data_IF_753241666739
#
_entry.id   IF_753241666739
#
_cell.length_a   1.000
_cell.length_b   1.000
_cell.length_c   1.000
_cell.angle_alpha   90.00
_cell.angle_beta   90.00
_cell.angle_gamma   90.00
#
_symmetry.space_group_name_H-M   'P 1'
#
loop_
_entity.id
_entity.type
_entity.pdbx_description
1 polymer ?
#
# COMPACT_ATOMS: atom_id res chain seq x y z
N UNK A 1 2.29 11.95 -19.06
CA UNK A 1 2.15 12.93 -17.64
C UNK A 1 1.07 12.27 -16.94
N UNK A 2 1.52 10.48 -16.54
CA UNK A 2 0.98 9.76 -15.80
C UNK A 2 1.56 9.30 -14.12
N UNK A 3 2.95 9.78 -13.62
CA UNK A 3 3.45 9.96 -12.51
C UNK A 3 2.64 10.78 -10.94
N UNK A 4 1.81 11.40 -12.03
CA UNK A 4 1.64 12.78 -10.26
C UNK A 4 0.23 12.47 -9.67
N UNK A 5 -0.34 10.87 -9.71
CA UNK A 5 -1.69 10.29 -8.97
C UNK A 5 -1.41 9.09 -8.35
N UNK A 6 -0.49 7.99 -9.24
CA UNK A 6 -0.64 6.94 -8.27
C UNK A 6 0.42 6.50 -7.01
N UNK A 7 1.10 7.51 -6.36
CA UNK A 7 1.23 7.17 -4.99
C UNK A 7 0.23 7.41 -4.28
N UNK A 8 -1.11 8.36 -4.81
CA UNK A 8 -2.05 9.17 -4.28
C UNK A 8 -3.18 7.68 -3.96
N UNK A 9 -3.32 7.05 -5.12
CA UNK A 9 -4.15 5.95 -5.27
C UNK A 9 -3.96 4.60 -4.35
N UNK A 10 -2.81 4.70 -3.73
CA UNK A 10 -2.04 3.37 -3.23
C UNK A 10 -2.43 3.57 -1.92
N UNK A 11 -2.51 4.76 -1.03
CA UNK A 11 -2.67 5.15 -0.19
C UNK A 11 -1.46 5.42 0.89
N UNK A 12 -1.57 4.28 2.30
CA UNK A 12 -0.79 4.00 3.00
C UNK A 12 -0.51 2.49 3.31
N UNK A 13 0.20 2.15 1.82
CA UNK A 13 0.79 0.53 2.14
C UNK A 13 1.32 0.07 3.17
N UNK A 14 1.19 -0.89 3.86
CA UNK A 14 2.32 -1.76 4.66
C UNK A 14 2.74 -3.30 3.69
N UNK A 15 4.14 -3.39 4.55
CA UNK A 15 5.21 -4.08 3.70
C UNK A 15 5.62 -4.97 5.06
N UNK A 16 6.26 -5.89 4.50
CA UNK A 16 7.30 -7.14 5.21
C UNK A 16 8.40 -7.03 4.98
N UNK A 17 9.83 -7.51 5.42
CA UNK A 17 10.52 -7.74 4.36
C UNK A 17 10.46 -8.91 3.70
N UNK A 18 11.23 -9.35 3.07
CA UNK A 18 11.71 -10.66 3.18
C UNK A 18 13.11 -11.39 3.60
N UNK A 19 12.57 -12.39 3.89
CA UNK A 19 11.86 -13.83 3.41
C UNK A 19 10.96 -14.17 4.89
N UNK A 20 9.89 -13.07 5.11
CA UNK A 20 8.41 -13.53 5.57
C UNK A 20 7.99 -14.54 5.41
N UNK A 21 7.81 -15.29 6.33
CA UNK A 21 6.93 -16.90 5.96
C UNK A 21 5.37 -16.71 5.46
N UNK A 22 4.82 -16.82 4.45
CA UNK A 22 3.60 -16.71 3.49
C UNK A 22 2.12 -16.83 4.41
N UNK A 23 2.62 -17.88 5.38
CA UNK A 23 1.47 -17.96 6.54
C UNK A 23 1.70 -16.76 7.45
N UNK A 24 2.33 -16.13 8.00
CA UNK A 24 2.54 -15.15 8.50
C UNK A 24 2.28 -13.75 7.69
N UNK A 25 2.24 -13.84 6.36
CA UNK A 25 1.87 -12.76 5.59
C UNK A 25 0.34 -12.65 5.49
N UNK A 26 -0.56 -13.86 5.29
CA UNK A 26 -2.05 -13.94 5.36
C UNK A 26 -2.19 -13.96 6.37
N UNK A 27 -1.87 -13.80 7.93
CA UNK A 27 -2.18 -13.54 9.18
C UNK A 27 -2.50 -12.04 9.08
N UNK A 28 -2.04 -11.31 8.60
CA UNK A 28 -1.55 -10.09 8.34
C UNK A 28 -2.73 -9.50 7.89
N UNK A 29 -2.45 -9.89 6.56
CA UNK A 29 -3.63 -9.63 5.36
C UNK A 29 -4.96 -9.64 6.23
N UNK A 30 -5.19 -10.82 6.81
CA UNK A 30 -6.48 -10.79 7.08
C UNK A 30 -6.74 -9.95 8.33
N UNK A 31 -5.70 -9.58 8.92
CA UNK A 31 -6.10 -9.28 10.40
C UNK A 31 -6.38 -7.81 10.53
N UNK A 32 -5.54 -6.87 9.15
CA UNK A 32 -6.01 -5.72 8.82
C UNK A 32 -7.26 -5.79 8.11
N UNK A 33 -7.53 -6.65 7.27
CA UNK A 33 -9.29 -6.66 6.71
C UNK A 33 -10.04 -6.50 7.55
N UNK A 34 -9.75 -7.27 8.73
CA UNK A 34 -10.64 -7.50 10.12
C UNK A 34 -11.18 -6.14 10.96
N UNK A 35 -9.96 -5.84 11.16
CA UNK A 35 -9.78 -4.24 11.89
C UNK A 35 -10.91 -2.95 11.03
N UNK A 36 -10.32 -2.69 10.08
CA UNK A 36 -11.07 -2.10 8.96
C UNK A 36 -12.20 -2.10 8.70
N UNK A 37 -12.85 -3.26 9.10
CA UNK A 37 -14.23 -3.67 9.31
C UNK A 37 -14.69 -3.79 10.57
N UNK A 38 -14.31 -2.92 11.45
CA UNK A 38 -14.82 -3.50 12.83
C UNK A 38 -15.51 -2.21 13.26
N UNK A 39 -16.74 -2.14 13.61
CA UNK A 39 -17.50 -1.20 13.96
C UNK A 39 -16.89 -0.10 15.32
N UNK A 40 -16.23 -0.60 16.16
CA UNK A 40 -15.98 0.00 16.99
C UNK A 40 -14.63 0.84 16.79
N UNK A 41 -13.47 -0.11 15.94
CA UNK A 41 -12.60 0.51 15.16
C UNK A 41 -12.77 1.88 14.75
N UNK A 42 -13.95 1.69 14.03
CA UNK A 42 -14.53 3.01 12.57
C UNK A 42 -15.09 4.06 13.52
N UNK A 43 -15.58 3.47 14.94
CA UNK A 43 -16.42 4.84 15.50
C UNK A 43 -14.86 5.39 16.12
N UNK A 44 -14.10 4.96 16.68
CA UNK A 44 -12.76 5.59 17.11
C UNK A 44 -12.16 6.54 15.88
N UNK A 45 -12.01 6.17 14.97
CA UNK A 45 -11.76 6.90 14.01
C UNK A 45 -12.07 7.44 13.55
N UNK A 46 -13.91 7.97 13.97
CA UNK A 46 -14.50 9.09 13.18
C UNK A 46 -14.40 10.18 14.51
N UNK A 47 -14.34 9.61 15.88
CA UNK A 47 -14.00 10.59 16.65
C UNK A 47 -12.50 11.16 16.75
N UNK A 48 -11.30 10.31 16.17
CA UNK A 48 -10.11 10.77 16.37
C UNK A 48 -10.20 11.56 14.81
N UNK A 49 -11.15 12.08 13.87
CA UNK A 49 -10.94 12.46 12.60
C UNK A 49 -10.92 11.69 11.42
N UNK A 50 -10.25 10.34 11.54
CA UNK A 50 -9.41 9.50 10.81
C UNK A 50 -10.40 8.87 9.46
N UNK A 51 -10.82 9.30 8.68
CA UNK A 51 -10.87 8.69 7.55
C UNK A 51 -10.35 7.19 7.23
N UNK A 52 -10.99 5.84 7.24
CA UNK A 52 -10.39 4.88 6.73
C UNK A 52 -10.93 4.44 5.31
N UNK A 53 -10.21 4.22 4.31
CA UNK A 53 -10.32 3.64 3.12
C UNK A 53 -10.17 2.36 2.79
N UNK A 54 -10.48 0.78 3.03
CA UNK A 54 -9.92 -0.01 3.25
C UNK A 54 -9.34 -0.38 1.82
N UNK A 55 -7.81 -0.96 1.39
CA UNK A 55 -7.36 -1.00 -0.10
C UNK A 55 -7.16 -2.48 0.10
N UNK A 56 -7.24 -3.54 -0.50
CA UNK A 56 -6.77 -4.90 -0.34
C UNK A 56 -5.27 -4.95 -0.72
N UNK A 57 -4.89 -6.20 -0.02
CA UNK A 57 -3.11 -6.12 -0.40
C UNK A 57 -2.86 -6.79 -1.81
N UNK A 58 -3.82 -7.15 -2.37
CA UNK A 58 -4.17 -7.53 -3.84
C UNK A 58 -4.05 -6.18 -4.77
N UNK A 59 -4.75 -5.22 -4.68
CA UNK A 59 -5.09 -4.30 -5.30
C UNK A 59 -4.13 -3.27 -5.15
N UNK A 60 -3.51 -3.01 -3.89
CA UNK A 60 -1.84 -2.44 -3.63
C UNK A 60 -0.92 -2.89 -4.70
N UNK A 61 -0.46 -4.39 -4.24
CA UNK A 61 0.13 -4.45 -5.20
C UNK A 61 0.00 -4.39 -6.52
N UNK A 62 -1.05 -4.90 -7.37
CA UNK A 62 -1.43 -4.46 -8.82
C UNK A 62 -1.16 -3.12 -8.98
N UNK A 63 -1.55 -2.07 -8.03
CA UNK A 63 -1.46 -0.59 -8.23
C UNK A 63 0.10 -0.23 -8.28
N UNK A 64 0.82 -1.12 -7.36
CA UNK A 64 2.10 -0.76 -7.51
C UNK A 64 3.28 -1.69 -8.41
N UNK A 65 2.89 -2.46 -8.90
CA UNK A 65 3.23 -3.18 -10.48
C UNK A 65 3.05 -2.33 -11.56
N UNK A 66 1.97 -2.15 -11.50
CA UNK A 66 1.49 -0.88 -12.95
C UNK A 66 2.22 0.77 -12.53
N UNK A 67 2.39 0.88 -11.05
CA UNK A 67 3.43 2.04 -11.26
C UNK A 67 5.28 2.16 -11.30
N UNK A 68 5.21 0.56 -11.12
CA UNK A 68 6.75 0.21 -11.69
C UNK A 68 6.99 -0.14 -13.04
N UNK A 69 5.99 -0.59 -13.87
CA UNK A 69 5.82 -1.08 -14.86
C UNK A 69 5.87 0.74 -15.97
N UNK A 70 6.89 1.33 -16.02
CA UNK A 70 7.17 2.74 -16.76
C UNK A 70 8.56 2.43 -17.53
N UNK A 71 8.23 3.01 -18.61
CA UNK A 71 9.46 3.15 -19.86
C UNK A 71 11.02 3.08 -18.84
N UNK A 72 12.16 2.61 -19.89
CA UNK A 72 13.18 2.20 -19.21
C UNK A 72 13.90 3.88 -18.97
N UNK A 73 13.25 4.78 -19.71
CA UNK A 73 13.83 6.30 -19.97
C UNK A 73 13.60 6.85 -18.20
N UNK A 74 12.12 6.71 -17.99
CA UNK A 74 11.25 6.54 -16.49
C UNK A 74 11.80 6.11 -15.72
N UNK A 75 11.94 5.00 -15.59
CA UNK A 75 12.22 4.42 -14.08
C UNK A 75 13.95 4.96 -14.11
N UNK A 76 14.50 5.11 -15.37
CA UNK A 76 16.16 6.33 -15.17
C UNK A 76 16.14 6.93 -14.30
N UNK A 77 15.19 7.96 -14.81
CA UNK A 77 15.02 8.71 -14.14
C UNK A 77 14.48 9.47 -12.76
N UNK A 78 13.31 8.15 -12.01
CA UNK A 78 12.60 8.24 -10.89
C UNK A 78 14.03 7.27 -10.00
N UNK A 79 14.82 6.94 -10.70
CA UNK A 79 15.79 5.90 -9.67
C UNK A 79 17.05 7.01 -9.18
N UNK A 80 17.09 8.33 -9.95
CA UNK A 80 17.93 9.42 -9.78
C UNK A 80 17.08 10.18 -8.53
N UNK A 81 16.12 9.87 -7.61
CA UNK A 81 15.01 10.44 -7.27
C UNK A 81 14.55 9.82 -6.10
N UNK A 82 14.39 8.59 -6.35
CA UNK A 82 13.92 7.46 -5.76
C UNK A 82 15.06 6.86 -4.82
N UNK A 83 15.56 6.76 -3.53
CA UNK A 83 16.32 6.47 -3.09
C UNK A 83 15.70 5.18 -2.45
N UNK A 84 15.65 3.56 -3.00
CA UNK A 84 15.26 2.27 -2.39
C UNK A 84 16.08 2.46 -0.93
N UNK A 85 15.85 3.13 -0.14
CA UNK A 85 16.73 2.57 1.02
C UNK A 85 16.13 0.94 1.57
N UNK A 86 17.09 -0.28 1.31
CA UNK A 86 16.91 -1.27 1.96
C UNK A 86 17.28 -1.61 3.33
#
# INVERSE_FOLDING_TARGET
MGIKAAPLAIGRAFAVPPPTPADRVAILREAFAKVLKDPEFLAEGKKAKIDFNYISAEQVLKDFTALLNQTPETLKEMGKYIKLEG
#
